data_IF_546655463938
#
_entry.id   IF_546655463938
#
_cell.length_a   1.000
_cell.length_b   1.000
_cell.length_c   1.000
_cell.angle_alpha   90.00
_cell.angle_beta   90.00
_cell.angle_gamma   90.00
#
_symmetry.space_group_name_H-M   'P 1'
#
loop_
_entity.id
_entity.type
_entity.pdbx_description
1 polymer ?
#
# COMPACT_ATOMS: atom_id res chain seq x y z
N UNK A 1 69.25 -43.67 -1.36
CA UNK A 1 68.92 -44.18 -0.59
C UNK A 1 68.21 -42.39 0.78
N UNK A 2 69.23 -41.31 1.28
CA UNK A 2 68.13 -40.19 1.74
C UNK A 2 67.30 -39.56 1.13
N UNK A 3 67.94 -39.52 -0.41
CA UNK A 3 66.92 -38.77 -1.23
C UNK A 3 65.50 -39.30 -1.18
N UNK A 4 65.65 -40.98 -1.63
CA UNK A 4 64.35 -41.58 -2.22
C UNK A 4 63.47 -41.33 -0.75
N UNK A 5 64.07 -41.42 0.57
CA UNK A 5 63.04 -41.54 1.50
C UNK A 5 62.32 -40.47 1.79
N UNK A 6 63.09 -39.02 1.52
CA UNK A 6 63.00 -37.60 1.61
C UNK A 6 61.42 -37.80 0.57
N UNK A 7 61.92 -38.44 -0.60
CA UNK A 7 60.66 -38.64 -1.42
C UNK A 7 59.16 -39.03 -1.78
N UNK A 8 59.84 -39.94 -0.69
CA UNK A 8 58.56 -41.17 -0.30
C UNK A 8 57.37 -40.54 1.06
N UNK A 9 58.66 -39.41 1.88
CA UNK A 9 58.00 -38.86 2.97
C UNK A 9 56.95 -37.96 2.40
N UNK A 10 57.52 -37.13 1.58
CA UNK A 10 56.96 -35.83 0.71
C UNK A 10 55.73 -36.22 0.04
N UNK A 11 55.49 -37.21 -0.90
CA UNK A 11 54.72 -37.90 -1.55
C UNK A 11 53.73 -38.57 -0.44
N UNK A 12 53.91 -38.88 0.78
CA UNK A 12 52.73 -39.33 1.65
C UNK A 12 52.14 -37.66 2.71
N UNK A 13 53.33 -37.06 2.67
CA UNK A 13 52.54 -35.83 3.21
C UNK A 13 51.17 -34.96 1.79
N UNK A 14 51.60 -35.30 1.25
CA UNK A 14 50.98 -34.27 -0.15
C UNK A 14 49.68 -35.25 -0.17
N UNK A 15 49.83 -36.42 -0.46
CA UNK A 15 48.30 -37.49 -0.11
C UNK A 15 47.64 -36.95 1.41
N UNK A 16 48.35 -36.62 2.49
CA UNK A 16 47.23 -36.23 3.63
C UNK A 16 46.81 -35.07 3.67
N UNK A 17 47.84 -33.83 3.04
CA UNK A 17 47.09 -32.86 2.65
C UNK A 17 46.26 -32.65 2.01
N UNK A 18 46.05 -33.30 0.74
CA UNK A 18 44.79 -33.35 0.03
C UNK A 18 43.63 -34.10 0.73
N UNK A 19 43.90 -35.27 1.70
CA UNK A 19 42.57 -35.44 2.36
C UNK A 19 42.08 -34.63 3.27
N UNK A 20 42.83 -34.00 4.16
CA UNK A 20 42.66 -32.86 5.07
C UNK A 20 42.17 -31.56 4.01
N UNK A 21 42.25 -31.32 3.17
CA UNK A 21 41.72 -30.25 2.26
C UNK A 21 40.47 -30.57 1.81
N UNK A 22 40.41 -31.69 1.45
CA UNK A 22 38.80 -32.34 1.03
C UNK A 22 37.63 -32.07 2.55
N UNK A 23 38.03 -33.00 2.93
CA UNK A 23 37.79 -32.73 4.65
C UNK A 23 37.13 -31.39 4.93
N UNK A 24 38.24 -30.43 4.82
CA UNK A 24 38.20 -28.91 5.25
C UNK A 24 37.10 -28.64 4.40
N UNK A 25 36.65 -28.76 3.29
CA UNK A 25 35.77 -28.26 2.13
C UNK A 25 34.71 -29.48 2.31
N UNK A 26 34.46 -30.31 2.81
CA UNK A 26 33.37 -30.54 3.08
C UNK A 26 32.49 -30.21 4.33
N UNK A 27 33.31 -30.06 5.10
CA UNK A 27 32.66 -29.62 6.39
C UNK A 27 32.49 -28.13 6.53
N UNK A 28 33.23 -26.69 5.37
CA UNK A 28 32.41 -25.74 5.29
C UNK A 28 31.11 -25.68 4.58
N UNK A 29 31.21 -26.48 3.23
CA UNK A 29 29.96 -27.16 2.79
C UNK A 29 28.52 -27.39 3.04
N UNK A 30 28.86 -28.18 4.16
CA UNK A 30 27.92 -29.00 5.40
C UNK A 30 27.33 -27.97 5.85
N UNK A 31 28.52 -26.66 6.71
CA UNK A 31 28.32 -25.64 7.87
C UNK A 31 27.05 -24.77 6.81
N UNK A 32 27.52 -24.40 5.87
CA UNK A 32 26.61 -23.40 4.74
C UNK A 32 25.37 -23.82 4.52
N UNK A 33 25.21 -25.25 4.29
CA UNK A 33 23.89 -25.60 3.98
C UNK A 33 23.03 -26.39 5.42
N UNK A 34 23.69 -26.33 6.31
CA UNK A 34 22.53 -26.36 7.37
C UNK A 34 22.42 -25.21 8.22
N UNK A 35 23.09 -24.07 7.57
CA UNK A 35 22.83 -23.08 8.22
C UNK A 35 21.92 -21.90 7.26
N UNK A 36 21.35 -22.30 6.00
CA UNK A 36 20.17 -22.16 5.17
C UNK A 36 19.48 -23.23 5.17
N UNK A 37 19.36 -23.97 5.89
CA UNK A 37 18.41 -24.79 5.91
C UNK A 37 17.53 -24.42 7.36
N UNK A 38 18.26 -24.59 8.23
CA UNK A 38 18.42 -24.01 9.79
C UNK A 38 17.38 -21.90 9.80
N UNK A 39 18.15 -21.30 8.93
CA UNK A 39 17.13 -20.00 8.57
C UNK A 39 15.90 -19.77 7.87
N UNK A 40 15.75 -20.84 6.80
CA UNK A 40 14.73 -21.22 6.02
C UNK A 40 13.77 -21.98 7.17
N UNK A 41 13.99 -22.90 8.15
CA UNK A 41 12.89 -23.80 8.58
C UNK A 41 12.85 -22.49 9.71
N UNK A 42 13.31 -21.41 10.39
CA UNK A 42 13.34 -20.58 11.01
C UNK A 42 12.04 -19.10 10.68
N UNK A 43 12.51 -19.09 9.65
CA UNK A 43 11.82 -18.12 8.46
C UNK A 43 9.75 -18.61 8.28
N UNK A 44 10.12 -19.59 8.00
CA UNK A 44 8.87 -21.01 7.93
C UNK A 44 8.42 -20.52 9.20
N UNK A 45 8.58 -21.05 10.29
CA UNK A 45 8.10 -20.84 12.03
C UNK A 45 7.87 -19.60 12.04
N UNK A 46 8.35 -18.33 12.00
CA UNK A 46 7.91 -17.02 12.46
C UNK A 46 6.52 -17.20 11.31
N UNK A 47 6.96 -17.09 10.38
CA UNK A 47 5.78 -17.10 8.83
C UNK A 47 4.23 -17.45 9.73
N UNK A 48 4.49 -19.15 10.30
CA UNK A 48 3.28 -19.73 10.95
C UNK A 48 3.01 -19.04 12.30
N UNK A 49 4.12 -18.38 13.04
CA UNK A 49 3.36 -17.64 13.92
C UNK A 49 2.62 -16.63 13.95
N UNK A 50 3.06 -15.75 13.05
CA UNK A 50 2.89 -14.55 12.91
C UNK A 50 1.34 -14.21 12.12
N UNK A 51 0.63 -15.74 11.73
CA UNK A 51 -0.59 -15.91 11.03
C UNK A 51 -1.35 -15.79 12.36
N UNK A 52 -2.75 -14.98 12.31
CA UNK A 52 -3.58 -15.36 13.27
C UNK A 52 -4.35 -16.68 13.52
N UNK A 53 -4.47 -17.43 14.13
CA UNK A 53 -4.90 -18.78 14.27
C UNK A 53 -6.53 -18.30 13.39
N UNK A 54 -6.73 -18.85 12.28
CA UNK A 54 -7.62 -18.47 10.91
C UNK A 54 -8.89 -18.82 11.08
N UNK A 55 -9.66 -17.66 12.24
CA UNK A 55 -10.85 -18.07 12.33
C UNK A 55 -11.49 -19.77 13.28
N UNK A 56 -10.36 -20.44 13.04
CA UNK A 56 -10.96 -21.72 13.95
C UNK A 56 -10.65 -21.66 15.57
N UNK A 57 -11.37 -22.33 15.85
CA UNK A 57 -10.88 -22.48 17.22
C UNK A 57 -9.98 -23.49 17.99
N UNK A 58 -9.57 -23.85 17.43
CA UNK A 58 -8.05 -25.02 17.62
C UNK A 58 -7.72 -24.84 16.13
N UNK A 59 -6.52 -24.19 16.28
CA UNK A 59 -5.62 -23.64 15.27
C UNK A 59 -4.27 -25.27 15.29
N UNK A 60 -4.03 -25.70 16.09
CA UNK A 60 -3.10 -26.39 16.32
C UNK A 60 -3.05 -27.68 15.59
N UNK A 61 -4.69 -28.42 15.46
CA UNK A 61 -4.92 -29.62 14.73
C UNK A 61 -4.94 -30.93 15.78
N UNK A 62 -4.72 -30.10 16.86
CA UNK A 62 -4.85 -31.73 18.17
C UNK A 62 -6.32 -31.88 18.73
N UNK A 63 -6.44 -32.82 18.85
CA UNK A 63 -7.85 -33.38 19.74
C UNK A 63 -8.05 -33.02 20.81
N UNK A 64 -8.63 -31.98 21.04
CA UNK A 64 -9.34 -31.57 22.41
C UNK A 64 -10.36 -32.24 22.94
N UNK A 65 -10.33 -32.19 23.96
CA UNK A 65 -11.94 -32.72 25.33
C UNK A 65 -12.40 -31.71 24.83
N UNK A 66 -13.54 -31.74 24.36
CA UNK A 66 -14.68 -30.49 24.44
C UNK A 66 -15.66 -30.31 25.63
N UNK A 67 -15.31 -31.46 26.88
CA UNK A 67 -16.30 -31.07 27.96
C UNK A 67 -15.38 -30.89 29.13
N UNK A 68 -14.08 -30.00 28.70
CA UNK A 68 -13.05 -29.47 29.45
C UNK A 68 -13.40 -28.04 29.49
N UNK A 69 -13.73 -27.57 30.71
CA UNK A 69 -14.41 -26.13 31.17
C UNK A 69 -13.30 -24.95 30.38
N UNK A 70 -11.97 -25.13 30.12
CA UNK A 70 -11.04 -24.29 29.05
C UNK A 70 -11.60 -24.29 28.17
N UNK A 71 -12.19 -25.56 27.14
CA UNK A 71 -12.56 -25.74 25.82
C UNK A 71 -13.72 -24.44 25.73
N UNK A 72 -14.94 -25.00 26.81
CA UNK A 72 -16.15 -24.16 26.77
C UNK A 72 -15.75 -22.48 26.85
N UNK A 73 -15.22 -21.93 27.61
CA UNK A 73 -14.45 -20.86 27.62
C UNK A 73 -13.62 -19.96 26.53
N UNK A 74 -13.16 -20.78 25.74
CA UNK A 74 -12.75 -21.01 25.00
C UNK A 74 -13.47 -20.67 23.35
N UNK A 75 -14.94 -21.83 23.47
CA UNK A 75 -15.72 -21.55 22.71
C UNK A 75 -16.90 -20.13 22.90
N UNK A 76 -16.98 -19.53 24.49
CA UNK A 76 -17.50 -18.30 24.32
C UNK A 76 -16.77 -17.31 23.99
N UNK A 77 -15.42 -16.75 24.03
CA UNK A 77 -14.61 -16.09 23.26
C UNK A 77 -14.65 -16.08 22.25
N UNK A 78 -14.88 -17.04 21.52
CA UNK A 78 -14.70 -17.07 20.19
C UNK A 78 -16.16 -16.82 19.43
N UNK A 79 -17.05 -16.71 20.02
CA UNK A 79 -18.30 -16.53 19.92
C UNK A 79 -18.58 -14.48 20.19
N UNK A 80 -18.05 -14.35 21.00
CA UNK A 80 -17.97 -12.81 21.34
C UNK A 80 -17.41 -12.38 20.46
N UNK A 81 -16.04 -12.70 20.17
CA UNK A 81 -15.20 -12.21 18.68
C UNK A 81 -15.78 -12.22 17.41
N UNK A 82 -16.11 -13.56 16.79
CA UNK A 82 -16.85 -13.63 15.89
C UNK A 82 -18.12 -12.59 15.77
N UNK A 83 -18.97 -12.18 16.38
CA UNK A 83 -20.11 -10.89 16.70
C UNK A 83 -19.92 -9.65 16.67
N UNK A 84 -18.27 -9.50 17.39
CA UNK A 84 -17.93 -8.30 17.52
C UNK A 84 -17.10 -7.90 16.03
N UNK A 85 -16.58 -9.15 15.28
CA UNK A 85 -15.76 -8.81 14.00
C UNK A 85 -17.52 -8.62 12.63
N UNK A 86 -18.21 -9.19 13.45
CA UNK A 86 -19.78 -8.98 12.41
C UNK A 86 -20.61 -7.69 12.23
N UNK A 87 -20.16 -7.40 13.67
CA UNK A 87 -20.75 -5.68 13.90
C UNK A 87 -19.65 -4.92 13.60
N UNK A 88 -18.51 -4.83 13.83
CA UNK A 88 -17.35 -4.22 13.07
C UNK A 88 -17.46 -4.11 11.92
N UNK A 89 -17.71 -5.31 11.14
CA UNK A 89 -17.75 -5.40 9.37
C UNK A 89 -18.91 -4.50 8.68
N UNK A 90 -20.52 -4.97 9.77
CA UNK A 90 -21.29 -4.13 9.73
C UNK A 90 -21.43 -2.23 9.46
N UNK A 91 -20.96 -1.95 10.26
CA UNK A 91 -20.61 -0.38 10.87
C UNK A 91 -19.56 0.40 10.23
N UNK A 92 -18.17 -0.86 9.29
CA UNK A 92 -18.18 -0.30 8.25
C UNK A 92 -18.51 -0.03 6.86
N UNK A 93 -19.29 -1.28 6.84
CA UNK A 93 -20.18 -1.01 5.43
C UNK A 93 -20.90 -0.18 5.22
N UNK A 94 -21.64 0.38 6.25
CA UNK A 94 -22.59 1.33 6.80
C UNK A 94 -21.45 2.62 6.41
N UNK A 95 -20.53 2.88 7.04
CA UNK A 95 -19.68 4.07 6.92
C UNK A 95 -19.14 4.30 5.51
N UNK A 96 -18.66 3.31 4.81
CA UNK A 96 -18.49 3.31 3.39
C UNK A 96 -19.82 3.61 2.13
N UNK A 97 -20.87 3.30 2.87
CA UNK A 97 -22.19 3.82 2.09
C UNK A 97 -22.07 5.32 2.42
N UNK A 98 -22.26 5.69 3.57
CA UNK A 98 -21.98 7.17 4.05
C UNK A 98 -20.85 7.99 2.96
N UNK A 99 -20.26 7.52 2.88
CA UNK A 99 -18.93 8.10 2.20
C UNK A 99 -19.27 8.02 0.56
N UNK A 100 -19.66 7.10 0.05
CA UNK A 100 -19.81 6.42 -1.19
C UNK A 100 -20.91 7.68 -1.74
N UNK A 101 -22.05 7.92 -0.88
CA UNK A 101 -23.38 8.76 -0.78
C UNK A 101 -22.83 10.50 -1.02
N UNK A 102 -21.79 10.86 -0.14
CA UNK A 102 -21.32 12.09 0.28
C UNK A 102 -20.02 12.19 -0.98
N UNK A 103 -19.36 11.62 -1.93
CA UNK A 103 -18.95 11.49 -2.90
C UNK A 103 -19.49 11.88 -3.74
N UNK A 104 -20.75 10.84 -4.10
CA UNK A 104 -21.39 10.92 -5.22
C UNK A 104 -21.93 12.46 -5.69
N UNK A 105 -22.89 13.24 -4.27
CA UNK A 105 -23.00 14.49 -3.98
C UNK A 105 -22.18 15.59 -4.21
N UNK A 106 -20.98 15.22 -3.97
CA UNK A 106 -19.82 16.24 -4.41
C UNK A 106 -19.07 15.91 -5.60
N UNK A 107 -19.37 15.23 -6.45
CA UNK A 107 -19.37 15.05 -7.97
C UNK A 107 -20.16 16.32 -8.22
N UNK A 108 -21.21 15.68 -8.17
CA UNK A 108 -22.52 16.69 -8.91
C UNK A 108 -22.55 18.28 -8.38
N UNK A 109 -21.94 18.26 -7.28
CA UNK A 109 -21.74 19.81 -6.88
C UNK A 109 -20.89 20.57 -7.76
N UNK A 110 -19.32 19.49 -8.33
CA UNK A 110 -18.52 19.54 -9.09
C UNK A 110 -18.67 20.27 -10.59
N UNK A 111 -19.55 19.20 -10.57
CA UNK A 111 -19.84 19.48 -12.32
C UNK A 111 -20.55 20.45 -12.15
N UNK A 112 -21.42 20.77 -11.82
CA UNK A 112 -22.75 22.21 -11.87
C UNK A 112 -22.05 23.15 -11.02
N UNK A 113 -20.63 23.19 -11.02
CA UNK A 113 -19.55 24.56 -10.90
C UNK A 113 -19.35 24.21 -11.85
N UNK A 114 -18.52 23.47 -12.55
CA UNK A 114 -17.43 23.67 -13.76
C UNK A 114 -18.16 23.82 -15.20
N UNK A 115 -19.88 23.69 -15.19
CA UNK A 115 -20.91 23.70 -16.28
C UNK A 115 -20.74 25.33 -16.07
N UNK A 116 -20.85 26.14 -14.53
CA UNK A 116 -20.96 27.47 -15.18
C UNK A 116 -19.85 28.65 -14.69
N UNK A 117 -18.61 28.02 -14.34
CA UNK A 117 -17.29 28.07 -14.89
C UNK A 117 -17.01 28.04 -16.09
N UNK A 118 -17.27 27.36 -16.86
CA UNK A 118 -17.36 27.26 -18.32
C UNK A 118 -18.21 28.10 -19.34
N UNK A 119 -19.34 28.71 -19.11
CA UNK A 119 -19.97 29.59 -19.25
C UNK A 119 -19.73 31.08 -18.81
N UNK A 120 -19.01 31.08 -18.01
CA UNK A 120 -18.04 32.62 -17.02
C UNK A 120 -17.41 33.00 -18.08
N UNK A 121 -16.40 31.34 -18.71
CA UNK A 121 -15.16 31.64 -19.21
C UNK A 121 -15.74 31.60 -20.93
N UNK A 122 -16.86 31.25 -21.03
CA UNK A 122 -17.02 31.66 -22.53
C UNK A 122 -17.94 33.27 -22.58
N UNK A 123 -18.79 33.22 -21.90
CA UNK A 123 -18.88 34.79 -22.10
C UNK A 123 -17.68 35.62 -22.13
N UNK A 124 -16.87 35.82 -21.01
CA UNK A 124 -15.29 36.42 -21.45
C UNK A 124 -14.73 35.79 -22.84
N UNK A 125 -14.55 35.54 -23.34
CA UNK A 125 -13.70 34.50 -24.44
C UNK A 125 -14.91 35.53 -25.69
N UNK A 126 -16.33 35.84 -25.66
CA UNK A 126 -16.98 35.77 -26.52
C UNK A 126 -16.83 37.93 -26.27
N UNK A 127 -16.72 38.34 -25.01
CA UNK A 127 -16.78 39.78 -24.77
C UNK A 127 -14.61 40.23 -25.17
N UNK A 128 -13.54 39.33 -24.88
CA UNK A 128 -12.67 39.62 -25.42
C UNK A 128 -12.34 39.44 -27.20
N UNK A 129 -13.42 38.66 -27.58
CA UNK A 129 -13.08 38.41 -29.34
C UNK A 129 -13.90 40.19 -29.64
N UNK A 130 -14.96 40.66 -29.07
CA UNK A 130 -15.79 41.78 -29.62
C UNK A 130 -14.83 42.96 -29.19
N UNK A 131 -14.44 43.21 -28.37
CA UNK A 131 -13.20 43.62 -28.05
C UNK A 131 -11.96 43.91 -29.18
N UNK A 132 -11.30 42.59 -29.12
CA UNK A 132 -10.71 42.37 -30.13
C UNK A 132 -10.65 43.22 -31.49
N UNK A 133 -11.78 43.17 -32.30
CA UNK A 133 -12.24 43.35 -33.32
C UNK A 133 -12.49 45.17 -33.28
N UNK A 134 -13.32 45.94 -32.08
CA UNK A 134 -13.19 47.10 -32.37
C UNK A 134 -11.95 47.23 -32.12
N UNK A 135 -10.97 46.72 -31.15
CA UNK A 135 -9.38 47.22 -31.30
C UNK A 135 -9.21 47.51 -32.47
N UNK A 136 -9.29 46.66 -32.98
CA UNK A 136 -8.57 46.02 -34.76
C UNK A 136 -9.16 47.29 -35.55
N UNK A 137 -10.65 47.43 -35.93
CA UNK A 137 -11.30 48.98 -36.38
C UNK A 137 -10.91 50.60 -35.57
N UNK A 138 -11.08 50.19 -34.27
CA UNK A 138 -10.40 51.93 -34.11
C UNK A 138 -8.94 51.92 -34.63
N UNK A 139 -7.92 51.09 -34.69
CA UNK A 139 -6.22 51.19 -34.86
C UNK A 139 -6.98 51.53 -36.67
N UNK A 140 -7.50 51.11 -37.65
CA UNK A 140 -7.67 51.06 -38.80
C UNK A 140 -7.96 52.60 -39.21
N UNK A 141 -9.08 52.97 -37.90
CA UNK A 141 -10.04 54.27 -38.42
C UNK A 141 -8.88 55.54 -37.29
N UNK A 142 -7.90 55.04 -36.62
CA UNK A 142 -6.77 56.00 -35.92
C UNK A 142 -8.06 56.62 -35.00
N UNK A 143 -8.41 55.79 -34.33
CA UNK A 143 -10.00 56.14 -33.16
C UNK A 143 -8.66 55.66 -31.73
N UNK A 144 -9.07 56.16 -30.61
CA UNK A 144 -8.96 56.34 -29.81
C UNK A 144 -10.80 55.17 -28.83
N UNK A 145 -10.22 53.75 -28.35
CA UNK A 145 -10.62 52.72 -27.81
C UNK A 145 -11.44 53.39 -26.85
N UNK A 146 -12.71 53.57 -26.51
CA UNK A 146 -13.38 54.08 -25.39
C UNK A 146 -14.36 53.05 -24.46
N UNK A 147 -13.71 52.18 -24.60
CA UNK A 147 -14.13 50.62 -23.52
C UNK A 147 -12.87 49.86 -23.10
N UNK A 148 -12.95 49.83 -21.89
CA UNK A 148 -11.60 48.86 -21.37
C UNK A 148 -11.58 47.69 -21.34
N UNK A 149 -10.91 46.72 -21.72
CA UNK A 149 -10.28 45.23 -21.68
C UNK A 149 -11.05 44.94 -21.04
N UNK A 150 -12.10 43.73 -21.55
CA UNK A 150 -12.86 42.65 -20.52
C UNK A 150 -11.89 42.01 -19.64
N UNK A 151 -12.34 41.56 -18.39
CA UNK A 151 -11.36 40.68 -17.54
C UNK A 151 -12.39 39.39 -17.00
N UNK A 152 -11.90 38.37 -16.73
CA UNK A 152 -12.36 37.27 -16.24
C UNK A 152 -13.10 37.51 -14.66
N UNK A 153 -12.51 37.96 -13.95
CA UNK A 153 -12.90 38.27 -12.44
C UNK A 153 -12.49 37.11 -11.97
N UNK A 154 -12.90 36.70 -10.27
CA UNK A 154 -12.64 35.97 -9.51
C UNK A 154 -13.41 34.51 -10.27
N UNK A 155 -13.04 33.34 -10.20
CA UNK A 155 -13.59 31.97 -10.51
C UNK A 155 -13.45 31.68 -9.43
N UNK A 156 -15.39 30.63 -9.24
CA UNK A 156 -15.80 29.69 -7.85
C UNK A 156 -14.66 28.64 -7.37
N UNK A 157 -14.45 28.89 -6.21
CA UNK A 157 -13.33 27.69 -6.15
C UNK A 157 -14.21 25.93 -5.56
N UNK A 158 -14.16 25.28 -5.94
CA UNK A 158 -14.26 23.91 -5.75
C UNK A 158 -14.65 23.54 -4.13
N UNK A 159 -15.34 23.11 -4.00
CA UNK A 159 -15.94 22.42 -3.00
C UNK A 159 -14.98 21.37 -2.44
N UNK A 160 -14.68 21.99 -1.37
CA UNK A 160 -14.11 20.64 -0.05
C UNK A 160 -14.28 19.59 -0.65
N UNK A 161 -13.72 18.29 -0.54
CA UNK A 161 -13.56 16.99 -0.77
C UNK A 161 -14.09 16.08 0.42
N UNK A 162 -15.19 15.53 0.28
CA UNK A 162 -15.39 14.55 1.31
C UNK A 162 -14.74 13.60 1.73
N UNK A 163 -13.53 13.75 3.05
CA UNK A 163 -12.43 13.36 3.95
C UNK A 163 -13.07 11.64 4.40
N UNK A 164 -12.26 10.61 3.93
CA UNK A 164 -12.97 9.72 5.13
C UNK A 164 -12.74 10.19 6.22
N UNK A 165 -13.14 8.71 7.41
CA UNK A 165 -13.30 9.32 8.91
C UNK A 165 -12.06 8.92 9.35
N UNK A 166 -11.50 8.03 9.06
CA UNK A 166 -9.54 8.19 9.42
C UNK A 166 -8.91 9.71 9.14
N UNK A 167 -9.19 10.09 8.03
CA UNK A 167 -8.29 11.25 8.28
C UNK A 167 -9.01 12.46 8.77
N UNK A 168 -9.98 12.20 9.17
CA UNK A 168 -10.98 13.53 10.13
C UNK A 168 -10.57 13.67 11.56
N UNK A 169 -10.32 11.87 12.14
CA UNK A 169 -9.84 12.01 13.19
C UNK A 169 -7.95 12.07 13.87
N UNK A 170 -7.27 12.21 12.60
CA UNK A 170 -6.14 12.52 12.56
C UNK A 170 -5.77 13.98 12.82
N UNK A 171 -6.76 15.05 11.96
CA UNK A 171 -7.05 16.10 12.48
C UNK A 171 -7.08 16.73 13.34
N UNK A 172 -8.08 16.36 14.88
CA UNK A 172 -8.36 16.35 15.86
C UNK A 172 -7.42 15.83 17.24
#
# INVERSE_FOLDING_TARGET
>A
MYQEVLRESEARDQVRKQSVINLQAAVVLQGGYLDEVHQQMQGRKQKKAGKKPGGKLVGDGLPRLLNEDGFIDEVFKHEQAQKRKVEEKEEHKLEKEHHTKALERWKEACKARDERVKAQKEQYRQALEEWEDERQLAKTERRRIGWQKPTLGAVEKKPGQPKKRAAQRADE
#
